data_IF_352402097290
#
_entry.id   IF_352402097290
#
_cell.length_a   1.000
_cell.length_b   1.000
_cell.length_c   1.000
_cell.angle_alpha   90.00
_cell.angle_beta   90.00
_cell.angle_gamma   90.00
#
_symmetry.space_group_name_H-M   'P 1'
#
loop_
_entity.id
_entity.type
_entity.pdbx_description
1 polymer ?
#
# COMPACT_ATOMS: atom_id res chain seq x y z
N UNK A 1 -20.60 -19.15 1.57
CA UNK A 1 -19.99 -18.73 2.38
C UNK A 1 -19.51 -17.37 1.44
N UNK A 2 -19.11 -16.14 1.64
CA UNK A 2 -18.84 -15.05 0.44
C UNK A 2 -17.06 -15.41 1.32
N UNK A 3 -16.49 -15.49 -0.04
CA UNK A 3 -15.00 -15.18 0.11
C UNK A 3 -14.92 -14.12 0.28
N UNK A 4 -13.45 -13.66 0.73
CA UNK A 4 -13.01 -12.12 1.31
C UNK A 4 -12.19 -12.01 0.04
N UNK A 5 -12.37 -10.84 -0.51
CA UNK A 5 -11.16 -10.90 -2.19
C UNK A 5 -9.93 -9.53 -1.78
N UNK A 6 -9.48 -9.47 -2.05
CA UNK A 6 -8.00 -8.50 -2.41
C UNK A 6 -8.46 -7.25 -3.01
N UNK A 7 -8.56 -6.20 -3.49
CA UNK A 7 -8.65 -4.86 -3.96
C UNK A 7 -7.45 -4.12 -3.61
N UNK A 8 -7.06 -4.25 -5.63
CA UNK A 8 -6.13 -3.61 -5.39
C UNK A 8 -6.07 -1.77 -6.26
N UNK A 9 -6.06 -0.90 -5.45
CA UNK A 9 -6.00 0.63 -6.15
C UNK A 9 -4.49 1.42 -6.64
N UNK A 10 -4.23 0.93 -8.01
CA UNK A 10 -3.11 1.52 -8.48
C UNK A 10 -3.72 2.72 -9.16
N UNK A 11 -2.39 4.01 -9.22
CA UNK A 11 -2.50 4.83 -10.02
C UNK A 11 -1.88 6.10 -10.01
N UNK A 12 -1.92 7.46 -9.76
CA UNK A 12 -1.28 8.27 -9.69
C UNK A 12 -1.07 9.04 -8.50
N UNK A 13 -0.02 9.40 -8.01
CA UNK A 13 -0.25 9.96 -6.63
C UNK A 13 -1.09 11.07 -6.64
N UNK A 14 -1.82 11.55 -5.58
CA UNK A 14 -2.27 12.65 -5.29
C UNK A 14 -3.91 12.32 -5.75
N UNK A 15 -3.79 11.37 -6.33
CA UNK A 15 -5.67 11.07 -7.00
C UNK A 15 -6.82 10.85 -6.23
N UNK A 16 -6.17 10.91 -4.54
CA UNK A 16 -7.43 10.82 -3.78
C UNK A 16 -7.74 8.93 -3.23
N UNK A 17 -6.46 8.17 -3.74
CA UNK A 17 -6.31 7.03 -3.99
C UNK A 17 -6.75 6.12 -2.36
N UNK A 18 -6.37 6.78 -1.72
CA UNK A 18 -5.83 6.76 -0.09
C UNK A 18 -7.72 7.23 0.65
N UNK A 19 -8.32 8.03 0.12
CA UNK A 19 -9.59 8.41 0.59
C UNK A 19 -10.35 7.12 -0.37
N UNK A 20 -10.45 7.21 -1.30
CA UNK A 20 -11.28 6.71 -2.29
C UNK A 20 -10.97 4.60 -1.40
N UNK A 21 -10.09 4.43 -1.19
CA UNK A 21 -9.65 2.83 -0.56
C UNK A 21 -10.26 3.00 0.30
N UNK A 22 -10.11 3.86 1.77
CA UNK A 22 -10.69 3.76 2.79
C UNK A 22 -12.27 3.81 2.83
N UNK A 23 -13.08 4.25 1.86
CA UNK A 23 -14.21 4.46 2.00
C UNK A 23 -14.78 2.98 1.45
N UNK A 24 -13.98 2.50 0.35
CA UNK A 24 -14.31 1.51 -0.31
C UNK A 24 -14.47 0.18 0.71
N UNK A 25 -13.26 0.23 1.34
CA UNK A 25 -12.97 -1.09 2.42
C UNK A 25 -14.17 -0.49 3.42
N UNK A 26 -14.63 0.35 3.93
CA UNK A 26 -15.53 0.72 5.15
C UNK A 26 -16.78 0.03 4.76
N UNK A 27 -17.48 0.21 3.16
CA UNK A 27 -18.44 -0.40 2.55
C UNK A 27 -18.65 -1.99 2.46
N UNK A 28 -16.99 -2.35 2.20
CA UNK A 28 -16.99 -3.51 2.06
C UNK A 28 -16.81 -4.98 3.16
N UNK A 29 -16.20 -3.61 4.69
CA UNK A 29 -15.79 -4.10 5.53
C UNK A 29 -14.60 -4.79 5.76
N UNK A 30 -13.64 -4.52 5.06
CA UNK A 30 -12.46 -5.18 4.23
C UNK A 30 -11.84 -3.75 5.15
N UNK A 31 -10.52 -4.24 5.29
CA UNK A 31 -9.48 -3.67 6.31
C UNK A 31 -8.42 -2.99 4.63
N UNK A 32 -7.87 -1.55 5.29
CA UNK A 32 -7.66 -0.74 4.26
C UNK A 32 -5.97 -0.47 4.66
N UNK A 33 -5.43 -0.58 3.75
CA UNK A 33 -3.81 -0.90 3.87
C UNK A 33 -3.43 0.76 2.19
N UNK A 34 -2.41 0.95 2.82
CA UNK A 34 -1.48 1.89 2.06
C UNK A 34 -0.14 1.49 1.93
N UNK A 35 0.52 0.92 0.94
CA UNK A 35 1.70 0.54 1.07
C UNK A 35 2.81 1.63 1.39
N UNK A 36 2.83 2.78 1.01
CA UNK A 36 3.55 3.97 1.66
C UNK A 36 3.75 4.07 3.03
N UNK A 37 2.25 4.08 3.26
CA UNK A 37 2.38 4.20 4.53
C UNK A 37 2.43 2.97 5.28
N UNK A 38 2.75 1.93 4.94
CA UNK A 38 3.32 0.56 5.77
C UNK A 38 4.86 0.40 5.66
N UNK A 39 5.21 0.88 4.55
CA UNK A 39 6.76 1.38 4.69
C UNK A 39 7.30 1.77 5.79
N UNK A 40 6.38 3.47 5.92
CA UNK A 40 6.73 4.25 6.77
C UNK A 40 7.10 3.86 8.09
N UNK A 41 5.72 2.96 8.06
CA UNK A 41 5.52 2.44 9.66
C UNK A 41 6.25 1.21 9.95
N UNK A 42 7.19 0.35 9.18
CA UNK A 42 7.88 -0.11 9.56
C UNK A 42 9.08 -0.06 9.24
N UNK A 43 9.74 0.59 8.53
CA UNK A 43 11.04 1.64 8.41
C UNK A 43 11.31 2.11 9.91
N UNK A 44 10.03 2.81 9.81
CA UNK A 44 10.08 4.29 10.95
C UNK A 44 11.14 5.52 10.46
N UNK A 45 10.78 5.21 8.86
CA UNK A 45 11.45 6.54 8.26
C UNK A 45 10.40 6.85 7.23
N UNK A 46 10.47 8.28 6.74
CA UNK A 46 9.67 8.57 5.56
C UNK A 46 10.50 8.30 4.28
N UNK A 47 9.39 7.95 3.21
CA UNK A 47 9.90 7.50 1.85
C UNK A 47 11.18 8.50 1.37
N UNK A 48 10.64 9.74 2.00
CA UNK A 48 12.09 10.49 0.89
C UNK A 48 13.25 10.25 1.75
N UNK A 49 12.95 10.18 2.96
CA UNK A 49 14.65 9.54 3.51
C UNK A 49 14.75 8.11 3.32
N UNK A 50 14.17 7.36 2.98
CA UNK A 50 14.48 6.08 2.40
C UNK A 50 14.77 5.94 0.93
N UNK A 51 14.36 6.64 0.07
CA UNK A 51 14.55 7.13 -1.10
C UNK A 51 16.69 7.75 -1.56
N UNK A 52 16.39 8.84 -0.05
CA UNK A 52 17.92 9.10 -0.08
C UNK A 52 19.17 8.05 0.39
N UNK A 53 18.77 7.03 1.22
CA UNK A 53 19.51 6.37 1.17
C UNK A 53 20.30 5.16 1.10
N UNK A 54 18.81 4.38 0.26
CA UNK A 54 18.69 3.47 -0.27
C UNK A 54 18.84 3.12 -1.54
N UNK A 55 17.87 4.82 -2.45
CA UNK A 55 17.80 4.72 -3.49
C UNK A 55 16.38 3.54 -4.44
N UNK A 56 16.12 3.98 -5.34
CA UNK A 56 14.96 3.23 -5.65
C UNK A 56 14.63 1.75 -5.71
N UNK A 57 16.05 1.20 -5.63
CA UNK A 57 16.17 -0.28 -5.46
C UNK A 57 15.37 -0.73 -4.12
N UNK A 58 16.18 0.34 -3.27
CA UNK A 58 15.80 -0.27 -1.84
C UNK A 58 14.51 0.06 -1.64
N UNK A 59 13.78 0.98 -2.34
CA UNK A 59 12.70 1.30 -1.86
C UNK A 59 11.54 0.35 -2.43
N UNK A 60 12.20 0.19 -3.49
CA UNK A 60 11.20 -1.10 -4.51
C UNK A 60 11.13 -2.45 -3.82
N UNK A 61 12.30 -2.88 -3.33
CA UNK A 61 12.41 -3.45 -2.52
C UNK A 61 11.39 -4.02 -1.15
N UNK A 62 11.61 -2.76 -0.17
CA UNK A 62 10.53 -2.61 0.66
C UNK A 62 9.04 -3.18 0.15
N UNK A 63 8.78 -2.23 -0.47
CA UNK A 63 7.58 -2.28 -1.07
C UNK A 63 6.82 -3.87 -1.66
N UNK A 64 7.73 -4.06 -2.78
CA UNK A 64 7.58 -5.76 -3.21
C UNK A 64 7.26 -6.61 -1.49
N UNK A 65 8.31 -6.22 -0.54
CA UNK A 65 7.88 -7.09 0.77
C UNK A 65 7.00 -7.13 0.93
N UNK A 66 6.31 -5.86 1.39
CA UNK A 66 5.21 -5.21 1.69
C UNK A 66 4.10 -5.39 0.98
N UNK A 67 3.83 -5.72 -0.03
CA UNK A 67 2.76 -6.14 -1.11
C UNK A 67 2.91 -7.58 -1.05
N UNK A 68 3.77 -8.79 -0.97
CA UNK A 68 3.96 -9.83 -0.75
C UNK A 68 3.18 -10.29 0.56
N UNK A 69 3.48 -9.53 1.63
CA UNK A 69 2.95 -9.99 2.97
C UNK A 69 1.18 -9.65 2.95
N UNK A 70 1.24 -8.12 2.39
CA UNK A 70 -0.22 -7.65 2.90
C UNK A 70 -1.54 -8.94 1.69
N UNK A 71 -0.34 -8.97 1.07
CA UNK A 71 -1.29 -9.98 0.09
C UNK A 71 -1.90 -11.64 0.59
N UNK A 72 -0.92 -11.87 1.12
CA UNK A 72 -0.73 -12.94 1.68
C UNK A 72 -1.96 -13.15 2.74
N UNK A 73 -3.01 -11.87 3.29
CA UNK A 73 -4.20 -11.54 3.95
C UNK A 73 -5.14 -11.38 3.16
N UNK A 74 -6.13 -11.95 3.74
CA UNK A 74 -7.60 -11.81 3.31
C UNK A 74 -8.00 -10.86 3.43
N UNK A 75 -9.08 -10.48 2.26
CA UNK A 75 -10.14 -9.09 2.77
C UNK A 75 -9.61 -7.57 2.87
N UNK A 76 -8.90 -7.26 2.33
CA UNK A 76 -8.11 -6.09 2.23
C UNK A 76 -8.19 -5.57 1.00
N UNK A 77 -7.83 -4.36 1.26
CA UNK A 77 -7.73 -2.92 0.06
C UNK A 77 -6.36 -2.39 0.20
N UNK A 78 -5.33 -2.40 -0.48
CA UNK A 78 -4.30 -2.32 -1.03
C UNK A 78 -4.28 -1.37 -1.92
N UNK A 79 -3.66 -0.07 -1.76
CA UNK A 79 -3.85 1.05 -2.18
C UNK A 79 -2.01 1.50 -2.30
N UNK A 80 -1.00 1.01 -3.85
CA UNK A 80 -0.08 0.80 -3.65
C UNK A 80 0.48 2.48 -4.02
N UNK A 81 1.81 2.48 -3.76
CA UNK A 81 2.20 4.38 -4.34
C UNK A 81 2.14 4.34 -5.49
N UNK A 82 1.73 5.90 -6.08
CA UNK A 82 2.07 6.18 -7.44
C UNK A 82 3.51 6.89 -7.58
N UNK A 83 4.26 6.71 -6.53
CA UNK A 83 5.45 7.26 -7.10
C UNK A 83 6.51 5.98 -7.96
N UNK A 84 5.74 5.12 -7.52
CA UNK A 84 6.76 3.72 -8.65
C UNK A 84 6.44 3.83 -10.18
N UNK A 85 6.45 4.73 -10.30
CA UNK A 85 6.01 5.00 -11.86
C UNK A 85 7.78 5.87 -12.20
#
# INVERSE_FOLDING_TARGET
MAEKRNIFLVGPMGAGKSTIGRHLADELHLDFYDSDQEIERRSGADIAWIFDLEGEDGFRAREENIINDLTDKQGIVLATGGGSI
#
